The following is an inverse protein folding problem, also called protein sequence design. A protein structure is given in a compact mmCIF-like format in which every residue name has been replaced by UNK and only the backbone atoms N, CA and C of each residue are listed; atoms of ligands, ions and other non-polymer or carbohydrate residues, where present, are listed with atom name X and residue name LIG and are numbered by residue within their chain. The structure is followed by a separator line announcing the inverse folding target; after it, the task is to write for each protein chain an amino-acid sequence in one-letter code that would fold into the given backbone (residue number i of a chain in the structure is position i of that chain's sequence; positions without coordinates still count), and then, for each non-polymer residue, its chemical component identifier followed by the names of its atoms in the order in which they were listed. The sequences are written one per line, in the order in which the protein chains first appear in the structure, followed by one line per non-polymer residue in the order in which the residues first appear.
data_IF_672909271606
#
_entry.id   IF_672909271606
#
_cell.length_a   1.000
_cell.length_b   1.000
_cell.length_c   1.000
_cell.angle_alpha   90.00
_cell.angle_beta   90.00
_cell.angle_gamma   90.00
#
_symmetry.space_group_name_H-M   'P 1'
#
loop_
_entity.id
_entity.type
_entity.pdbx_description
1 polymer ?
#
# COMPACT_ATOMS: atom_id res chain seq x y z
N UNK A 1 -9.41 -4.98 5.81
CA UNK A 1 -10.59 -4.03 4.97
C UNK A 1 -10.91 -2.86 5.28
N UNK A 2 -10.47 -1.86 6.28
CA UNK A 2 -10.22 -0.87 6.68
C UNK A 2 -9.89 0.08 5.44
N UNK A 3 -8.91 0.07 5.65
CA UNK A 3 -7.81 1.30 4.65
C UNK A 3 -8.13 1.35 3.23
N UNK A 4 -8.74 0.08 2.48
CA UNK A 4 -9.30 0.32 1.10
C UNK A 4 -10.98 1.20 1.41
N UNK A 5 -11.76 0.82 2.41
CA UNK A 5 -12.74 1.27 2.11
C UNK A 5 -12.64 2.91 2.53
N UNK A 6 -11.94 3.51 3.12
CA UNK A 6 -11.21 4.98 3.59
C UNK A 6 -10.69 5.16 2.13
N UNK A 7 -9.77 4.65 1.36
CA UNK A 7 -9.15 5.47 0.38
C UNK A 7 -10.12 5.60 -0.71
N UNK A 8 -10.85 4.79 -1.02
CA UNK A 8 -12.50 4.83 -2.07
C UNK A 8 -13.48 5.85 -1.71
N UNK A 9 -13.41 5.70 -0.30
CA UNK A 9 -14.31 6.77 0.00
C UNK A 9 -14.00 8.22 -0.19
N UNK A 10 -12.83 8.27 0.44
CA UNK A 10 -11.81 9.58 0.16
C UNK A 10 -11.99 9.97 -1.30
N UNK A 11 -11.53 9.17 -1.93
CA UNK A 11 -11.50 9.34 -3.49
C UNK A 11 -12.86 9.66 -4.13
N UNK A 12 -13.92 9.32 -3.78
CA UNK A 12 -15.30 9.45 -4.38
C UNK A 12 -15.83 10.39 -3.85
N UNK A 13 -15.49 11.16 -2.43
CA UNK A 13 -15.90 12.45 -1.92
C UNK A 13 -14.91 13.70 -2.56
N UNK A 14 -13.93 13.61 -3.46
CA UNK A 14 -13.00 14.65 -3.49
C UNK A 14 -13.25 14.54 -5.11
N UNK A 15 -13.44 13.92 -5.90
CA UNK A 15 -13.41 13.94 -7.19
C UNK A 15 -14.76 14.39 -7.74
N UNK A 16 -15.52 15.08 -8.49
CA UNK A 16 -16.75 15.69 -9.45
C UNK A 16 -17.57 14.30 -10.18
N UNK A 17 -18.84 14.58 -10.19
CA UNK A 17 -19.37 13.47 -10.40
C UNK A 17 -18.89 12.81 -12.01
N UNK A 18 -18.74 14.18 -12.68
CA UNK A 18 -18.37 13.37 -13.94
C UNK A 18 -17.29 12.87 -14.29
N UNK A 19 -16.54 13.15 -13.40
CA UNK A 19 -14.73 12.19 -13.39
C UNK A 19 -14.80 10.73 -12.22
N UNK A 20 -15.54 10.96 -11.47
CA UNK A 20 -15.86 9.62 -10.70
C UNK A 20 -15.04 8.28 -11.27
N UNK A 21 -15.99 7.85 -12.49
CA UNK A 21 -15.59 6.70 -13.02
C UNK A 21 -13.76 6.49 -14.20
N UNK A 22 -13.61 7.70 -14.24
CA UNK A 22 -12.27 7.56 -14.98
C UNK A 22 -10.75 7.60 -13.89
N UNK A 23 -11.50 8.59 -12.67
CA UNK A 23 -10.34 8.38 -11.56
C UNK A 23 -10.75 7.18 -11.04
N UNK A 24 -11.77 6.63 -10.48
CA UNK A 24 -11.64 5.42 -10.34
C UNK A 24 -11.30 4.38 -11.05
N UNK A 25 -11.44 4.42 -12.39
CA UNK A 25 -10.87 3.35 -13.25
C UNK A 25 -9.17 3.66 -13.25
N UNK A 26 -8.77 5.02 -13.39
CA UNK A 26 -7.26 5.29 -13.35
C UNK A 26 -6.61 4.87 -11.69
N UNK A 27 -7.22 4.60 -10.70
CA UNK A 27 -7.36 3.92 -9.37
C UNK A 27 -6.85 2.37 -9.15
N UNK A 28 -8.16 2.16 -10.00
CA UNK A 28 -8.14 0.37 -10.31
C UNK A 28 -7.03 0.34 -11.10
N UNK A 29 -6.65 0.37 -11.81
CA UNK A 29 -5.73 0.04 -12.91
C UNK A 29 -4.37 0.43 -11.78
N UNK A 30 -3.70 1.38 -11.52
CA UNK A 30 -2.80 1.32 -10.58
C UNK A 30 -2.56 0.23 -9.76
N UNK A 31 -4.06 0.18 -9.06
CA UNK A 31 -3.78 -0.80 -7.67
C UNK A 31 -3.73 -1.98 -8.20
N UNK A 32 -4.23 -2.42 -9.53
CA UNK A 32 -4.33 -3.88 -10.07
C UNK A 32 -2.84 -3.77 -10.18
N UNK A 33 -2.12 -3.21 -10.99
CA UNK A 33 -0.77 -2.91 -11.42
C UNK A 33 1.15 -3.16 -10.83
N UNK A 34 0.41 -2.32 -9.51
CA UNK A 34 0.88 -2.26 -7.98
C UNK A 34 1.14 -4.02 -7.60
N UNK A 35 -0.33 -4.78 -7.73
CA UNK A 35 -0.64 -5.92 -6.73
C UNK A 35 0.74 -6.98 -7.33
N UNK A 36 1.09 -7.43 -8.76
CA UNK A 36 1.95 -8.11 -9.14
C UNK A 36 3.34 -7.75 -8.92
N UNK A 37 3.78 -6.47 -8.89
CA UNK A 37 4.78 -5.98 -8.45
C UNK A 37 5.28 -6.25 -7.48
N UNK A 38 4.36 -6.65 -6.05
CA UNK A 38 4.74 -6.94 -4.96
C UNK A 38 4.63 -8.06 -4.98
N UNK A 39 3.71 -8.80 -5.29
CA UNK A 39 3.64 -10.54 -5.45
C UNK A 39 4.24 -11.28 -6.35
N UNK A 40 5.58 -11.03 -6.94
CA UNK A 40 6.22 -11.42 -7.80
C UNK A 40 7.38 -11.70 -7.34
N UNK A 41 7.94 -10.49 -7.25
CA UNK A 41 9.56 -10.73 -6.35
C UNK A 41 9.22 -11.60 -5.02
N UNK A 42 8.42 -11.71 -4.31
CA UNK A 42 7.69 -12.35 -2.91
C UNK A 42 7.81 -14.05 -3.67
N UNK A 43 7.15 -14.36 -4.48
CA UNK A 43 7.19 -15.40 -5.07
C UNK A 43 8.59 -16.20 -5.27
N UNK A 44 9.49 -15.49 -6.09
CA UNK A 44 10.50 -15.59 -6.58
C UNK A 44 11.73 -15.98 -5.17
N UNK A 45 11.35 -15.03 -4.28
CA UNK A 45 11.79 -14.80 -2.87
C UNK A 45 11.79 -16.11 -2.21
N UNK A 46 10.45 -16.83 -2.23
CA UNK A 46 10.30 -18.07 -1.82
C UNK A 46 10.54 -19.40 -2.24
N UNK A 47 10.78 -18.91 -3.58
CA UNK A 47 11.82 -20.19 -4.51
C UNK A 47 12.95 -20.76 -3.69
N UNK A 48 13.54 -19.22 -4.29
CA UNK A 48 15.18 -19.07 -4.21
C UNK A 48 15.83 -19.55 -2.47
N UNK A 49 14.92 -18.92 -1.70
CA UNK A 49 15.07 -18.68 -0.28
C UNK A 49 14.53 -19.63 0.99
N UNK A 50 13.45 -20.24 0.35
CA UNK A 50 12.75 -21.19 1.30
C UNK A 50 11.46 -20.46 2.04
N UNK A 51 10.32 -20.84 2.20
CA UNK A 51 9.17 -20.07 3.09
C UNK A 51 9.85 -19.39 4.28
N UNK A 52 10.92 -20.12 5.25
CA UNK A 52 11.09 -19.37 6.11
C UNK A 52 12.09 -18.07 6.14
N UNK A 53 12.80 -17.95 5.12
CA UNK A 53 13.65 -17.09 5.37
C UNK A 53 12.89 -15.22 4.07
N UNK A 54 11.99 -16.25 3.30
CA UNK A 54 11.70 -15.03 3.07
C UNK A 54 10.53 -14.57 3.36
N UNK A 55 10.02 -15.15 4.26
CA UNK A 55 8.41 -14.52 5.32
C UNK A 55 9.55 -13.84 6.34
N UNK A 56 10.21 -14.08 6.73
CA UNK A 56 10.86 -13.22 8.07
C UNK A 56 12.14 -11.93 7.20
N UNK A 57 12.36 -12.46 5.61
CA UNK A 57 12.77 -10.84 4.99
C UNK A 57 11.68 -9.75 4.70
N UNK A 58 10.44 -10.62 5.03
CA UNK A 58 9.58 -9.71 4.34
C UNK A 58 8.79 -9.11 5.43
N UNK A 59 8.97 -9.91 6.70
CA UNK A 59 8.23 -9.19 8.00
C UNK A 59 9.39 -8.41 8.21
N UNK A 60 10.79 -8.65 8.41
CA UNK A 60 11.64 -7.23 8.95
C UNK A 60 11.52 -6.22 7.76
N UNK A 61 11.07 -6.24 6.22
CA UNK A 61 10.88 -5.22 5.75
C UNK A 61 9.71 -4.26 5.78
N UNK A 62 8.53 -4.88 6.17
CA UNK A 62 7.19 -4.20 6.85
C UNK A 62 7.46 -3.66 8.38
N UNK A 63 8.19 -4.23 9.17
CA UNK A 63 8.67 -3.75 10.49
C UNK A 63 9.04 -2.25 9.98
N UNK A 64 10.21 -2.11 9.28
CA UNK A 64 11.17 -1.05 8.69
C UNK A 64 10.55 -0.22 8.35
N UNK A 65 9.48 -0.56 7.35
CA UNK A 65 8.79 0.62 6.71
C UNK A 65 7.68 1.19 7.98
N UNK A 66 7.40 0.27 8.56
CA UNK A 66 6.37 0.73 9.96
C UNK A 66 7.00 1.57 10.54
N UNK A 67 8.11 1.23 11.01
CA UNK A 67 8.81 2.24 11.90
C UNK A 67 9.87 3.56 11.79
N UNK A 68 9.53 3.29 10.39
CA UNK A 68 10.28 4.59 9.45
C UNK A 68 8.90 5.36 9.19
N UNK A 69 7.34 5.24 8.84
CA UNK A 69 6.05 5.89 8.78
C UNK A 69 5.72 6.09 10.22
N UNK A 70 6.21 5.52 11.23
CA UNK A 70 5.77 5.72 12.73
C UNK A 70 6.92 7.14 12.81
N UNK A 71 7.69 6.95 13.03
CA UNK A 71 8.39 8.16 13.75
C UNK A 71 8.82 9.43 12.63
N UNK A 72 8.75 9.30 11.27
CA UNK A 72 8.77 10.35 10.45
C UNK A 72 7.88 11.30 10.05
N UNK A 73 6.38 10.16 9.84
CA UNK A 73 5.13 10.40 9.72
C UNK A 73 4.16 11.08 10.56
N UNK A 74 4.36 9.84 11.82
CA UNK A 74 3.59 10.16 12.87
C UNK A 74 4.41 11.97 13.18
N UNK A 75 5.21 11.96 13.85
CA UNK A 75 6.24 13.27 14.12
C UNK A 75 5.62 14.46 13.33
N UNK A 76 4.90 14.11 11.72
CA UNK A 76 4.76 15.20 10.97
C UNK A 76 2.89 15.89 11.46
N UNK A 77 2.16 14.59 11.97
CA UNK A 77 1.33 14.43 11.98
C UNK A 77 0.69 15.42 13.70
N UNK A 78 1.38 15.10 14.62
CA UNK A 78 1.32 15.69 15.97
C UNK A 78 1.87 17.40 16.03
N UNK A 79 2.68 18.08 14.77
CA UNK A 79 2.50 19.10 14.40
C UNK A 79 1.67 20.03 13.77
N UNK A 80 0.27 19.68 13.93
CA UNK A 80 -0.62 19.94 13.19
C UNK A 80 -1.71 20.64 14.67
N UNK A 81 -2.38 21.80 15.17
CA UNK A 81 -3.13 22.12 16.01
C UNK A 81 -4.38 21.51 16.32
#
# INVERSE_FOLDING_TARGET
MTWQTTLNTLLQTNVGDEMRGRVMSAYTMTALAMMPLGQGPMGMAFDYLGPSLALTLNALIALAWTVYMGLIRVKAIRTLP
#
